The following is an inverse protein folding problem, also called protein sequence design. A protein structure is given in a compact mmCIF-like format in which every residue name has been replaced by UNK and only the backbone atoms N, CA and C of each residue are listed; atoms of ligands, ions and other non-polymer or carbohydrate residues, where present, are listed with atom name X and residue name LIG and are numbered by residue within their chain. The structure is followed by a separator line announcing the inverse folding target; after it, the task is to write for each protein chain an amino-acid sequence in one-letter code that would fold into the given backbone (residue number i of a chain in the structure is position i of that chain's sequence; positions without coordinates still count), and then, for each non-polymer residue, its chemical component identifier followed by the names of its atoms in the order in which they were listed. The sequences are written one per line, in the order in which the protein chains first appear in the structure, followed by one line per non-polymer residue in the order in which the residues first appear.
data_IF_364410703133
#
_entry.id   IF_364410703133
#
_cell.length_a   1.000
_cell.length_b   1.000
_cell.length_c   1.000
_cell.angle_alpha   90.00
_cell.angle_beta   90.00
_cell.angle_gamma   90.00
#
_symmetry.space_group_name_H-M   'P 1'
#
loop_
_entity.id
_entity.type
_entity.pdbx_description
1 polymer ?
#
# COMPACT_ATOMS: atom_id res chain seq x y z
N UNK A 1 2.38 20.60 -9.53
CA UNK A 1 2.97 20.09 -8.24
C UNK A 1 3.47 18.84 -8.62
N UNK A 2 4.67 18.46 -8.25
CA UNK A 2 5.32 17.16 -8.10
C UNK A 2 4.62 16.23 -6.93
N UNK A 3 4.49 15.05 -7.74
CA UNK A 3 3.93 13.76 -6.62
C UNK A 3 5.33 13.55 -5.18
N UNK A 4 4.40 13.61 -4.13
CA UNK A 4 5.16 13.44 -2.95
C UNK A 4 4.93 12.60 -1.58
N UNK A 5 3.89 11.66 -2.39
CA UNK A 5 3.43 10.90 -1.49
C UNK A 5 3.65 9.99 -0.44
N UNK A 6 4.63 8.86 -1.23
CA UNK A 6 5.78 8.09 -1.00
C UNK A 6 6.96 8.67 -0.04
N UNK A 7 7.25 10.01 -0.40
CA UNK A 7 8.49 10.62 0.96
C UNK A 7 7.45 10.51 2.08
N UNK A 8 6.27 11.13 2.22
CA UNK A 8 5.95 11.44 3.75
C UNK A 8 5.32 10.27 3.69
N UNK A 9 4.92 9.04 3.18
CA UNK A 9 4.23 7.67 3.77
C UNK A 9 5.83 7.39 4.59
N UNK A 10 7.34 7.71 3.74
CA UNK A 10 8.18 6.63 4.56
C UNK A 10 8.82 7.27 5.36
N UNK A 11 8.63 8.92 5.73
CA UNK A 11 8.63 9.56 6.84
C UNK A 11 7.45 9.63 8.03
N UNK A 12 6.61 9.27 7.45
CA UNK A 12 5.76 8.69 8.63
C UNK A 12 5.87 7.15 9.41
N UNK A 13 6.01 6.60 8.73
CA UNK A 13 6.69 5.46 8.96
C UNK A 13 7.46 4.91 9.85
N UNK A 14 9.05 5.69 9.15
CA UNK A 14 10.14 5.85 9.87
C UNK A 14 10.18 6.72 11.53
N UNK A 15 9.38 7.66 11.31
CA UNK A 15 8.78 8.61 12.71
C UNK A 15 8.46 7.41 13.66
N UNK A 16 7.28 6.47 13.82
CA UNK A 16 6.53 5.76 14.04
C UNK A 16 6.88 4.51 14.76
N UNK A 17 7.78 4.02 13.28
CA UNK A 17 8.34 2.60 13.72
C UNK A 17 9.99 2.53 14.11
N UNK A 18 10.99 3.67 13.79
CA UNK A 18 12.68 3.46 14.67
C UNK A 18 12.91 2.63 13.68
N UNK A 19 13.44 2.06 13.78
CA UNK A 19 14.60 1.11 13.45
C UNK A 19 13.95 -0.33 12.57
N UNK A 20 12.72 -0.57 13.73
CA UNK A 20 11.75 -1.54 13.42
C UNK A 20 10.84 -1.26 12.17
N UNK A 21 11.55 -1.34 11.29
CA UNK A 21 10.68 -1.04 9.97
C UNK A 21 10.70 -2.18 8.82
N UNK A 22 11.67 -2.96 8.80
CA UNK A 22 11.79 -4.19 7.72
C UNK A 22 11.29 -5.34 7.85
N UNK A 23 10.18 -5.53 9.10
CA UNK A 23 9.82 -6.22 9.43
C UNK A 23 8.11 -6.20 9.06
N UNK A 24 7.59 -5.10 9.12
CA UNK A 24 6.39 -4.39 9.07
C UNK A 24 5.67 -5.44 7.32
N UNK A 25 4.49 -5.52 7.91
CA UNK A 25 3.42 -6.13 7.01
C UNK A 25 2.46 -5.27 6.54
N UNK A 26 2.71 -4.39 5.31
CA UNK A 26 1.68 -3.65 4.70
C UNK A 26 0.67 -4.06 3.97
N UNK A 27 -0.35 -3.08 3.94
CA UNK A 27 -1.26 -3.28 2.55
C UNK A 27 -1.35 -1.79 2.13
N UNK A 28 -1.22 -1.58 1.08
CA UNK A 28 -1.23 -0.09 0.27
C UNK A 28 -2.43 -0.05 -0.44
N UNK A 29 -3.48 0.56 0.27
CA UNK A 29 -5.14 0.54 -0.81
C UNK A 29 -5.01 1.68 -1.46
N UNK A 30 -5.38 1.50 -2.98
CA UNK A 30 -5.16 1.94 -3.99
C UNK A 30 -3.73 2.14 -4.53
N UNK A 31 -2.61 1.43 -4.41
CA UNK A 31 -1.51 1.16 -4.91
C UNK A 31 -1.18 1.60 -6.21
N UNK A 32 -1.79 1.87 -7.06
CA UNK A 32 -1.80 2.63 -8.26
C UNK A 32 -0.72 1.49 -9.23
N UNK A 33 0.34 2.69 -9.13
CA UNK A 33 1.32 1.85 -11.00
C UNK A 33 2.43 1.52 -9.49
N UNK A 34 2.39 1.53 -7.87
CA UNK A 34 2.98 0.86 -7.63
C UNK A 34 4.17 1.83 -6.58
N UNK A 35 4.63 2.91 -6.63
CA UNK A 35 5.51 4.23 -6.42
C UNK A 35 5.32 3.86 -4.80
N UNK A 36 4.13 4.17 -4.03
CA UNK A 36 4.38 3.79 -2.62
C UNK A 36 5.47 2.74 -2.02
N UNK A 37 5.14 1.52 -2.42
CA UNK A 37 6.02 0.77 -2.50
C UNK A 37 6.91 -0.20 -3.02
N UNK A 38 6.95 0.67 -4.15
CA UNK A 38 8.78 0.24 -4.37
C UNK A 38 9.51 1.55 -3.49
N UNK A 39 9.01 2.69 -3.21
CA UNK A 39 10.05 3.46 -2.76
C UNK A 39 9.85 2.94 -1.02
N UNK A 40 9.32 2.26 -0.37
CA UNK A 40 9.32 1.94 0.61
C UNK A 40 10.51 0.58 0.69
N UNK A 41 10.48 -0.08 -0.29
CA UNK A 41 10.97 -1.42 -0.34
C UNK A 41 12.64 -1.33 -0.84
N UNK A 42 12.92 -0.01 -1.76
CA UNK A 42 14.28 0.06 -1.83
C UNK A 42 14.96 0.97 -0.49
N UNK A 43 14.41 1.72 0.64
CA UNK A 43 14.54 2.07 1.64
C UNK A 43 14.65 0.51 2.68
N UNK A 44 14.36 -0.76 2.74
CA UNK A 44 14.31 -1.30 3.21
C UNK A 44 12.82 -1.42 4.29
N UNK A 45 12.48 -0.90 4.22
CA UNK A 45 11.27 -1.00 4.72
C UNK A 45 9.71 -2.08 4.51
N UNK A 46 9.00 -2.50 5.00
CA UNK A 46 8.54 -3.84 4.72
C UNK A 46 9.00 -4.90 4.56
N UNK A 47 8.34 -6.37 5.40
CA UNK A 47 8.68 -7.83 4.59
C UNK A 47 7.59 -8.30 4.27
N UNK A 48 6.59 -8.18 3.97
CA UNK A 48 5.55 -8.06 3.19
C UNK A 48 4.15 -6.96 2.40
N UNK A 49 4.59 -6.73 1.35
CA UNK A 49 4.13 -5.68 0.89
C UNK A 49 2.29 -6.05 -0.05
N UNK A 50 1.70 -6.01 0.07
CA UNK A 50 -0.21 -6.18 -0.61
C UNK A 50 -0.36 -4.96 -1.11
N UNK A 51 -0.53 -4.95 -2.32
CA UNK A 51 -1.41 -4.01 -3.16
C UNK A 51 -2.85 -4.00 -3.76
N UNK A 52 -3.34 -3.26 -3.20
CA UNK A 52 -5.24 -3.25 -3.67
C UNK A 52 -5.32 -2.58 -4.80
N UNK A 53 -5.59 -2.60 -5.94
CA UNK A 53 -6.23 -1.46 -7.15
C UNK A 53 -7.79 -2.03 -7.49
N UNK A 54 -8.55 -1.36 -8.05
CA UNK A 54 -9.68 -1.73 -8.96
C UNK A 54 -9.29 -1.58 -9.90
N UNK A 55 -8.10 -0.88 -10.74
CA UNK A 55 -7.65 -0.75 -12.32
C UNK A 55 -6.45 -1.66 -12.40
N UNK A 56 -6.71 -2.95 -13.11
CA UNK A 56 -5.96 -3.75 -13.62
C UNK A 56 -4.44 -3.33 -14.60
N UNK A 57 -5.20 -2.36 -15.19
CA UNK A 57 -3.77 -1.76 -15.85
C UNK A 57 -2.39 -0.94 -14.50
N UNK A 58 -3.34 -0.26 -13.90
CA UNK A 58 -2.37 0.05 -13.01
C UNK A 58 -1.42 -1.32 -12.20
N UNK A 59 -1.90 -2.15 -11.63
CA UNK A 59 -1.82 -3.59 -11.49
C UNK A 59 -0.49 -4.16 -11.84
N UNK A 60 -0.92 -4.08 -13.11
CA UNK A 60 -0.08 -4.48 -14.28
C UNK A 60 1.47 -3.92 -14.38
N UNK A 61 1.42 -2.18 -13.89
CA UNK A 61 2.36 -1.41 -13.89
C UNK A 61 3.16 -1.67 -12.39
N UNK A 62 2.15 -1.84 -11.70
CA UNK A 62 2.91 -2.15 -9.96
C UNK A 62 3.49 -3.76 -10.06
N UNK A 63 3.17 -4.52 -10.86
CA UNK A 63 3.79 -5.99 -11.22
C UNK A 63 4.98 -5.79 -11.96
N UNK A 64 5.47 -4.88 -12.61
CA UNK A 64 6.75 -4.31 -13.09
C UNK A 64 7.76 -3.84 -12.00
N UNK A 65 7.66 -3.59 -10.82
CA UNK A 65 8.20 -2.76 -9.93
C UNK A 65 9.12 -3.94 -9.16
N UNK A 66 10.19 -3.78 -8.98
CA UNK A 66 11.33 -4.47 -8.39
C UNK A 66 12.64 -4.05 -7.76
N UNK A 67 13.17 -4.42 -6.93
CA UNK A 67 14.16 -4.35 -6.10
C UNK A 67 14.79 -5.60 -5.70
N UNK A 68 16.47 -5.62 -6.71
CA UNK A 68 17.15 -6.72 -6.19
C UNK A 68 16.56 -7.58 -7.16
N UNK A 69 15.89 -8.20 -8.34
CA UNK A 69 15.39 -9.20 -8.92
C UNK A 69 14.27 -9.58 -7.81
N UNK A 70 13.76 -9.60 -7.31
CA UNK A 70 12.25 -9.42 -6.71
C UNK A 70 11.31 -8.75 -6.74
N UNK A 71 10.15 -9.26 -6.61
CA UNK A 71 9.19 -8.40 -6.63
C UNK A 71 9.11 -7.20 -5.69
N UNK A 72 8.44 -6.15 -5.69
CA UNK A 72 8.28 -4.94 -4.33
C UNK A 72 7.20 -5.28 -3.85
N UNK A 73 5.91 -6.22 -4.25
CA UNK A 73 4.73 -6.38 -3.81
C UNK A 73 4.41 -8.15 -3.96
N UNK A 74 4.27 -8.80 -2.74
CA UNK A 74 4.28 -10.03 -2.43
C UNK A 74 2.80 -10.19 -3.07
N UNK A 75 2.06 -9.54 -3.17
CA UNK A 75 0.73 -10.04 -3.71
C UNK A 75 0.04 -8.31 -4.28
N UNK A 76 -0.66 -8.46 -5.42
CA UNK A 76 -1.42 -7.90 -5.91
C UNK A 76 -2.93 -8.28 -6.68
N UNK A 77 -3.72 -7.05 -5.75
CA UNK A 77 -4.85 -7.63 -5.73
C UNK A 77 -6.07 -6.95 -6.75
N UNK A 78 -6.76 -7.19 -7.81
CA UNK A 78 -7.64 -6.84 -8.22
C UNK A 78 -8.77 -6.48 -7.66
N UNK A 79 -9.25 -5.74 -7.29
CA UNK A 79 -10.54 -5.42 -6.19
C UNK A 79 -10.73 -4.09 -5.98
N UNK A 80 -12.05 -3.66 -5.51
CA UNK A 80 -12.27 -2.45 -4.87
C UNK A 80 -12.22 -2.66 -3.25
N UNK A 81 -11.61 -1.21 -2.97
CA UNK A 81 -10.70 -0.98 -1.38
C UNK A 81 -11.96 -1.84 -0.48
N UNK A 82 -13.28 -1.40 -0.36
CA UNK A 82 -14.09 -1.67 0.33
C UNK A 82 -14.56 -3.15 0.35
N UNK A 83 -14.70 -3.55 -0.34
CA UNK A 83 -15.00 -5.15 -0.64
C UNK A 83 -13.52 -5.96 -0.27
N UNK A 84 -12.84 -5.41 -0.31
CA UNK A 84 -11.25 -6.21 0.35
C UNK A 84 -11.08 -6.25 1.56
N UNK A 85 -11.32 -4.95 2.18
CA UNK A 85 -11.89 -4.61 3.48
C UNK A 85 -12.93 -5.73 4.29
N UNK A 86 -13.71 -5.38 3.91
CA UNK A 86 -15.45 -6.31 4.02
C UNK A 86 -14.80 -7.97 4.21
N UNK A 87 -14.00 -8.29 3.27
CA UNK A 87 -13.29 -9.82 3.59
C UNK A 87 -12.24 -10.57 3.80
N UNK A 88 -11.48 -9.41 4.04
CA UNK A 88 -10.34 -9.69 5.14
C UNK A 88 -10.45 -8.86 6.05
N UNK A 89 -11.28 -10.11 7.00
CA UNK A 89 -11.78 -9.57 8.19
C UNK A 89 -10.13 -10.05 9.41
N UNK A 90 -9.90 -11.35 9.21
CA UNK A 90 -9.11 -12.24 9.91
C UNK A 90 -7.03 -11.56 10.00
N UNK A 91 -6.80 -11.10 8.96
CA UNK A 91 -5.62 -10.59 8.88
C UNK A 91 -5.13 -9.15 9.59
N UNK A 92 -4.17 -9.20 10.88
CA UNK A 92 -3.96 -8.16 11.35
C UNK A 92 -2.33 -7.42 10.12
N UNK A 93 -2.49 -5.89 9.38
CA UNK A 93 -1.30 -5.01 9.26
C UNK A 93 -0.70 -4.19 9.95
N UNK A 94 0.64 -3.95 9.66
CA UNK A 94 1.45 -2.99 11.04
C UNK A 94 0.88 -1.71 10.01
N UNK A 95 0.84 -1.92 9.05
CA UNK A 95 0.43 -0.08 8.29
C UNK A 95 -0.84 -0.63 7.34
N UNK A 96 -1.50 0.34 7.25
CA UNK A 96 -2.09 0.01 6.14
C UNK A 96 -2.17 2.28 5.15
N UNK A 97 -1.77 1.70 4.17
CA UNK A 97 -1.33 2.94 3.55
C UNK A 97 -3.45 3.82 2.14
N UNK A 98 -3.09 4.96 2.68
CA UNK A 98 -4.08 5.06 1.87
C UNK A 98 -3.70 6.20 1.02
N UNK A 99 -2.60 6.29 0.04
CA UNK A 99 -2.17 7.72 -1.07
C UNK A 99 -3.12 7.82 -2.02
N UNK A 100 -3.47 9.40 -1.18
CA UNK A 100 -4.69 9.81 -3.21
C UNK A 100 -5.61 9.15 -3.41
N UNK A 101 -5.93 8.24 -2.39
CA UNK A 101 -7.04 7.42 -2.79
C UNK A 101 -8.84 7.32 -1.99
N UNK A 102 -8.44 8.48 -0.77
CA UNK A 102 -9.48 8.34 -0.09
C UNK A 102 -10.64 9.07 -0.51
N UNK A 103 -10.40 9.88 -1.55
CA UNK A 103 -11.51 11.17 -2.55
C UNK A 103 -12.36 9.83 -3.58
N UNK A 104 -11.68 8.69 -3.44
CA UNK A 104 -12.91 8.15 -4.44
C UNK A 104 -13.91 7.12 -3.88
N UNK A 105 -13.89 7.05 -2.12
CA UNK A 105 -14.92 7.03 -1.22
C UNK A 105 -15.84 7.98 -1.10
N UNK A 106 -17.02 7.35 -1.28
CA UNK A 106 -18.49 7.51 -1.63
C UNK A 106 -19.38 8.04 -0.02
N UNK A 107 -18.97 7.19 0.88
CA UNK A 107 -19.26 7.75 2.28
C UNK A 107 -18.04 6.93 2.98
N UNK A 108 -17.49 8.27 3.37
CA UNK A 108 -15.78 7.94 4.45
C UNK A 108 -16.50 7.72 5.66
N UNK A 109 -17.55 7.87 6.13
CA UNK A 109 -18.00 7.84 7.72
C UNK A 109 -18.36 5.95 8.23
N UNK A 110 -19.37 5.73 6.80
CA UNK A 110 -19.55 4.13 6.90
C UNK A 110 -18.55 3.15 6.23
N UNK A 111 -17.54 3.70 5.99
CA UNK A 111 -16.28 3.17 5.12
C UNK A 111 -15.22 2.53 6.39
N UNK A 112 -15.20 3.85 7.75
CA UNK A 112 -14.17 3.79 8.16
C UNK A 112 -14.46 2.18 9.57
N UNK A 113 -15.90 2.24 9.20
CA UNK A 113 -16.20 0.88 10.16
C UNK A 113 -16.82 -0.58 9.57
N UNK A 114 -15.96 -0.61 8.60
CA UNK A 114 -15.11 -1.82 7.99
C UNK A 114 -14.40 -2.07 8.39
#
# INVERSE_FOLDING_TARGET
KQYRGHELIHTAITKIFDDSTSALDILDLGCGTGICGHFLKINNIGSRIIGVDISNRMLNIARGCFIKGKPVYNELIHMEMTDFLKQEKNYLYDVIIFAEVLHYLHDFQAELEL
#
